data_IF_589495066615
#
_entry.id   IF_589495066615
#
_cell.length_a   1.000
_cell.length_b   1.000
_cell.length_c   1.000
_cell.angle_alpha   90.00
_cell.angle_beta   90.00
_cell.angle_gamma   90.00
#
_symmetry.space_group_name_H-M   'P 1'
#
loop_
_entity.id
_entity.type
_entity.pdbx_description
1 polymer ?
#
# COMPACT_ATOMS: atom_id res chain seq x y z
N UNK A 1 98.30 31.03 -13.06
CA UNK A 1 97.50 31.07 -11.77
C UNK A 1 96.44 30.92 -11.40
N UNK A 2 95.67 30.60 -10.42
CA UNK A 2 95.12 29.46 -9.85
C UNK A 2 93.26 30.33 -10.15
N UNK A 3 92.59 30.07 -10.63
CA UNK A 3 91.15 30.55 -11.03
C UNK A 3 90.48 29.78 -9.83
N UNK A 4 89.94 30.31 -8.82
CA UNK A 4 88.96 29.73 -7.34
C UNK A 4 87.33 30.12 -8.28
N UNK A 5 86.80 28.86 -7.96
CA UNK A 5 85.64 29.42 -8.34
C UNK A 5 84.61 28.11 -7.23
N UNK A 6 83.78 28.47 -6.49
CA UNK A 6 82.85 28.29 -5.63
C UNK A 6 81.57 27.45 -5.51
N UNK A 7 81.69 26.53 -5.07
CA UNK A 7 80.49 25.57 -4.73
C UNK A 7 79.54 26.00 -4.14
N UNK A 8 77.88 26.23 -4.91
CA UNK A 8 76.65 26.45 -3.53
C UNK A 8 76.25 24.94 -3.43
N UNK A 9 75.47 24.87 -2.34
CA UNK A 9 75.23 23.79 -2.14
C UNK A 9 73.23 23.78 -2.60
N UNK A 10 72.79 23.39 -2.71
CA UNK A 10 71.24 23.29 -3.17
C UNK A 10 71.10 22.03 -2.62
N UNK A 11 70.50 22.05 -1.68
CA UNK A 11 69.42 20.88 -0.77
C UNK A 11 68.30 20.58 -1.34
N UNK A 12 67.60 19.87 -2.16
CA UNK A 12 66.47 19.44 -2.78
C UNK A 12 66.05 18.87 -1.50
N UNK A 13 64.41 19.15 -0.79
CA UNK A 13 63.87 18.62 0.04
C UNK A 13 62.39 18.12 -0.55
N UNK A 14 62.22 16.56 -0.46
CA UNK A 14 61.31 15.68 -0.97
C UNK A 14 60.01 15.66 -0.28
N UNK A 15 58.89 16.31 -0.14
CA UNK A 15 57.69 16.01 0.26
C UNK A 15 57.22 15.12 0.19
N UNK A 16 57.16 14.11 0.80
CA UNK A 16 56.08 12.87 0.65
C UNK A 16 54.54 13.01 0.75
N UNK A 17 53.76 13.57 -0.34
CA UNK A 17 52.35 13.60 0.68
C UNK A 17 51.78 12.28 0.47
N UNK A 18 51.00 11.95 1.37
CA UNK A 18 49.89 10.77 1.88
C UNK A 18 48.81 11.26 1.38
N UNK A 19 48.27 11.14 0.06
CA UNK A 19 46.62 10.73 -0.26
C UNK A 19 46.05 9.91 0.65
N UNK A 20 45.46 10.41 1.57
CA UNK A 20 44.41 9.14 1.73
C UNK A 20 43.00 9.30 0.94
N UNK A 21 43.50 8.27 0.11
CA UNK A 21 41.95 7.88 -0.37
C UNK A 21 40.73 7.47 0.01
N UNK A 22 39.66 7.84 0.35
CA UNK A 22 38.44 7.24 0.61
C UNK A 22 38.35 6.45 -0.71
N UNK A 23 37.60 5.23 -0.13
CA UNK A 23 37.34 4.20 -1.11
C UNK A 23 35.83 4.42 -1.15
N UNK A 24 35.48 4.99 -2.39
CA UNK A 24 34.02 5.33 -2.61
C UNK A 24 33.45 4.04 -3.44
N UNK A 25 32.84 3.38 -2.62
CA UNK A 25 31.93 1.85 -3.06
C UNK A 25 30.91 2.37 -4.09
N UNK A 26 31.23 1.58 -5.13
CA UNK A 26 30.01 2.03 -6.81
C UNK A 26 28.62 1.53 -5.90
N UNK A 27 27.92 2.66 -5.67
CA UNK A 27 25.93 1.78 -5.73
C UNK A 27 25.71 0.80 -6.55
N UNK A 28 24.96 -0.13 -6.29
CA UNK A 28 24.87 -1.15 -7.22
C UNK A 28 24.20 -0.53 -7.89
N UNK A 29 23.40 -0.57 -9.00
CA UNK A 29 22.64 -0.41 -10.07
C UNK A 29 21.02 -0.68 -9.51
N UNK A 30 20.04 0.54 -9.13
CA UNK A 30 19.06 -0.72 -8.75
C UNK A 30 18.06 -1.42 -10.10
N UNK A 31 17.98 -2.40 -9.67
CA UNK A 31 17.30 -3.47 -10.98
C UNK A 31 15.93 -3.45 -10.40
N UNK A 32 15.41 -4.15 -11.73
CA UNK A 32 14.21 -3.78 -12.26
C UNK A 32 13.69 -5.23 -11.45
N UNK A 33 12.35 -5.43 -10.89
CA UNK A 33 11.84 -6.61 -10.16
C UNK A 33 11.22 -7.62 -11.04
N UNK A 34 12.71 -8.99 -11.65
CA UNK A 34 12.05 -9.74 -12.90
C UNK A 34 11.02 -10.56 -12.33
N UNK A 35 10.22 -11.28 -13.25
CA UNK A 35 8.98 -12.19 -12.84
C UNK A 35 8.30 -12.41 -12.06
N UNK A 36 7.58 -10.57 -11.76
CA UNK A 36 6.62 -10.78 -11.16
C UNK A 36 5.29 -11.32 -11.41
N UNK A 37 4.62 -11.79 -10.32
CA UNK A 37 3.44 -12.64 -10.80
C UNK A 37 2.14 -12.55 -9.80
N UNK A 38 1.41 -12.58 -10.84
CA UNK A 38 0.11 -11.95 -10.34
C UNK A 38 -1.05 -13.02 -9.81
N UNK A 39 -1.58 -13.48 -8.36
CA UNK A 39 -1.84 -14.38 -7.52
C UNK A 39 -3.31 -14.01 -7.49
N UNK A 40 -4.09 -14.90 -7.26
CA UNK A 40 -5.74 -15.05 -6.79
C UNK A 40 -6.08 -15.88 -6.17
N UNK A 41 -7.15 -15.79 -4.92
CA UNK A 41 -7.99 -16.86 -4.48
C UNK A 41 -9.32 -15.99 -3.93
N UNK A 42 -10.17 -16.96 -4.30
CA UNK A 42 -11.70 -16.59 -4.22
C UNK A 42 -12.55 -17.28 -2.80
N UNK A 43 -12.94 -16.96 -1.42
CA UNK A 43 -13.67 -17.32 -0.71
C UNK A 43 -15.09 -18.10 -0.82
N UNK A 44 -15.44 -18.92 -0.62
CA UNK A 44 -16.71 -19.88 -0.93
C UNK A 44 -18.19 -18.59 -0.59
N UNK A 45 -19.22 -18.73 -1.50
CA UNK A 45 -20.44 -17.99 -1.67
C UNK A 45 -21.18 -18.61 -0.53
N UNK A 46 -21.18 -17.67 0.39
CA UNK A 46 -22.64 -17.70 1.87
C UNK A 46 -22.82 -16.64 2.70
N UNK A 47 -23.66 -16.91 3.82
CA UNK A 47 -23.87 -15.68 4.69
C UNK A 47 -23.48 -15.05 5.36
N UNK A 48 -22.02 -15.70 6.07
CA UNK A 48 -20.83 -15.37 7.16
C UNK A 48 -21.14 -13.66 6.88
N UNK A 49 -21.15 -12.75 8.36
CA UNK A 49 -20.89 -11.62 9.14
C UNK A 49 -19.37 -11.23 8.41
N UNK A 50 -18.48 -12.06 8.58
CA UNK A 50 -17.29 -11.70 8.21
C UNK A 50 -16.37 -12.92 7.52
N UNK A 51 -15.52 -12.69 6.59
CA UNK A 51 -14.44 -13.17 5.74
C UNK A 51 -13.45 -12.77 6.00
N UNK A 52 -12.52 -13.90 6.30
CA UNK A 52 -11.03 -13.12 5.90
C UNK A 52 -10.57 -14.31 4.79
N UNK A 53 -10.08 -13.94 3.63
CA UNK A 53 -9.27 -14.17 2.61
C UNK A 53 -8.24 -14.10 2.41
N UNK A 54 -7.15 -15.24 1.90
CA UNK A 54 -5.79 -14.87 1.95
C UNK A 54 -5.23 -15.38 0.42
N UNK A 55 -4.35 -15.11 -0.01
CA UNK A 55 -3.67 -15.44 -1.57
C UNK A 55 -2.29 -15.50 -1.00
N UNK A 56 -1.51 -17.10 -1.19
CA UNK A 56 -0.57 -17.20 -0.66
C UNK A 56 0.46 -16.80 -1.64
N UNK A 57 1.81 -16.35 -2.11
CA UNK A 57 2.45 -16.27 -2.74
C UNK A 57 3.27 -17.60 -3.06
N UNK A 58 3.92 -17.85 -4.56
CA UNK A 58 4.46 -19.01 -4.91
C UNK A 58 5.90 -19.44 -4.10
N UNK A 59 6.47 -20.41 -3.44
CA UNK A 59 8.19 -20.44 -2.80
C UNK A 59 8.90 -19.78 -3.12
N UNK A 60 9.89 -19.04 -2.96
CA UNK A 60 10.55 -18.57 -2.60
C UNK A 60 10.59 -16.83 -3.66
N UNK A 61 9.23 -16.46 -3.51
CA UNK A 61 8.34 -14.97 -3.70
C UNK A 61 8.41 -14.20 -2.92
N UNK A 62 8.17 -13.28 -2.35
CA UNK A 62 7.76 -12.21 -1.53
C UNK A 62 6.70 -11.12 -2.03
N UNK A 63 5.62 -10.85 -1.00
CA UNK A 63 4.73 -10.26 -1.13
C UNK A 63 4.82 -8.74 -1.58
N UNK A 64 4.53 -8.13 -2.83
CA UNK A 64 4.74 -6.75 -2.75
C UNK A 64 3.75 -5.73 -2.22
N UNK A 65 2.63 -5.98 -2.59
CA UNK A 65 1.51 -5.24 -2.82
C UNK A 65 0.06 -6.64 -2.87
N UNK A 66 -0.82 -5.93 -2.63
CA UNK A 66 -2.24 -6.73 -3.39
C UNK A 66 -3.58 -5.71 -3.12
N UNK A 67 -4.53 -6.23 -3.30
CA UNK A 67 -6.26 -5.72 -3.36
C UNK A 67 -7.18 -6.85 -3.05
N UNK A 68 -8.44 -6.23 -2.87
CA UNK A 68 -9.38 -7.25 -2.56
C UNK A 68 -10.50 -6.84 -3.43
N UNK A 69 -11.68 -7.65 -3.55
CA UNK A 69 -12.68 -7.27 -4.15
C UNK A 69 -13.95 -8.14 -3.18
N UNK A 70 -14.96 -7.79 -2.96
CA UNK A 70 -16.70 -8.22 -2.54
C UNK A 70 -17.43 -8.09 -3.70
N UNK A 71 -17.84 -9.67 -3.90
CA UNK A 71 -19.05 -9.78 -4.64
C UNK A 71 -20.38 -10.48 -4.13
N UNK A 72 -21.76 -9.95 -4.42
CA UNK A 72 -22.92 -10.65 -3.93
C UNK A 72 -23.14 -9.71 -2.73
N UNK A 73 -22.28 -8.83 -2.21
CA UNK A 73 -22.49 -8.35 -1.36
C UNK A 73 -23.44 -6.96 -1.09
N UNK A 74 -24.40 -6.35 -2.06
CA UNK A 74 -24.92 -5.23 -2.38
C UNK A 74 -24.29 -3.86 -1.62
N UNK A 75 -24.67 -3.26 -0.68
CA UNK A 75 -24.29 -1.71 0.04
C UNK A 75 -24.00 -2.04 1.70
N UNK A 76 -23.86 -3.16 2.03
CA UNK A 76 -23.57 -3.85 3.12
C UNK A 76 -22.27 -4.46 3.65
N UNK A 77 -21.41 -5.00 2.75
CA UNK A 77 -20.23 -5.73 3.41
C UNK A 77 -19.17 -4.34 2.71
N UNK A 78 -17.94 -4.65 3.72
CA UNK A 78 -16.84 -3.55 3.68
C UNK A 78 -15.70 -4.09 3.74
N UNK A 79 -14.98 -3.80 2.77
CA UNK A 79 -13.35 -4.36 3.54
C UNK A 79 -12.69 -3.32 4.32
N UNK A 80 -12.68 -4.31 5.71
CA UNK A 80 -11.82 -3.26 6.72
C UNK A 80 -10.50 -4.06 6.45
N UNK A 81 -9.66 -4.86 5.61
CA UNK A 81 -8.43 -5.62 6.14
C UNK A 81 -7.96 -5.49 4.76
N UNK A 82 -6.76 -5.36 3.82
CA UNK A 82 -6.14 -5.33 3.25
C UNK A 82 -4.77 -5.08 3.65
N UNK A 83 -3.63 -5.94 3.70
CA UNK A 83 -2.70 -6.53 4.40
C UNK A 83 -1.62 -6.75 3.62
N UNK A 84 -0.16 -6.92 3.14
CA UNK A 84 0.64 -7.22 2.67
C UNK A 84 1.19 -8.68 4.30
N UNK A 85 1.11 -9.72 4.59
CA UNK A 85 1.40 -9.88 5.21
C UNK A 85 3.03 -11.12 5.19
N UNK A 86 3.91 -10.90 5.35
CA UNK A 86 5.26 -11.72 5.72
C UNK A 86 5.32 -12.45 7.03
N UNK A 87 5.93 -13.65 6.74
CA UNK A 87 5.74 -14.66 8.17
C UNK A 87 6.96 -15.59 7.55
N UNK A 88 7.53 -16.36 8.71
CA UNK A 88 8.77 -17.42 8.05
C UNK A 88 8.22 -18.24 7.70
N UNK A 89 6.95 -18.93 7.56
CA UNK A 89 6.43 -19.60 6.42
C UNK A 89 6.14 -19.30 4.95
N UNK A 90 6.13 -18.24 4.66
CA UNK A 90 5.65 -17.87 3.30
C UNK A 90 5.09 -16.36 3.49
N UNK A 91 5.14 -15.74 2.31
CA UNK A 91 4.48 -14.27 2.16
C UNK A 91 3.06 -14.31 1.03
N UNK A 92 2.07 -13.82 2.19
CA UNK A 92 0.24 -13.81 2.00
C UNK A 92 0.10 -12.38 1.90
N UNK A 93 -0.91 -12.31 0.73
CA UNK A 93 -1.68 -10.87 1.03
C UNK A 93 -3.47 -11.18 1.91
N UNK A 94 -3.67 -10.78 2.74
CA UNK A 94 -5.15 -10.62 3.23
C UNK A 94 -5.77 -10.18 3.13
N UNK A 95 -7.12 -10.49 2.66
CA UNK A 95 -8.10 -9.16 3.08
C UNK A 95 -9.39 -9.65 3.88
N UNK A 96 -9.94 -9.16 4.72
CA UNK A 96 -10.79 -9.20 5.56
C UNK A 96 -11.86 -8.20 5.01
N UNK A 97 -13.54 -8.68 4.87
CA UNK A 97 -14.29 -8.15 4.84
C UNK A 97 -15.56 -8.59 5.77
N UNK A 98 -16.58 -7.54 6.18
CA UNK A 98 -17.60 -7.67 7.33
C UNK A 98 -18.86 -7.28 6.79
N UNK A 99 -19.77 -7.63 7.22
CA UNK A 99 -21.04 -7.08 7.02
C UNK A 99 -21.17 -5.97 7.68
N UNK A 100 -21.92 -4.77 7.24
CA UNK A 100 -22.29 -3.57 7.98
C UNK A 100 -23.57 -4.44 9.05
N UNK A 101 -23.47 -3.83 10.72
CA UNK A 101 -24.49 -4.20 11.06
C UNK A 101 -25.41 -2.62 10.90
N UNK A 102 -26.50 -2.89 10.50
CA UNK A 102 -27.40 -1.56 10.68
C UNK A 102 -27.96 -1.27 12.12
N UNK A 103 -28.60 0.21 12.14
CA UNK A 103 -29.31 0.55 13.46
C UNK A 103 -30.23 -0.16 14.33
N UNK A 104 -31.00 -0.68 13.78
CA UNK A 104 -32.11 -1.71 14.03
C UNK A 104 -31.34 -2.65 14.25
N UNK A 105 -30.30 -3.38 14.55
CA UNK A 105 -29.55 -4.60 14.68
C UNK A 105 -30.03 -5.75 13.81
N UNK A 106 -30.26 -5.01 12.45
CA UNK A 106 -30.31 -6.17 11.33
C UNK A 106 -29.32 -6.22 10.66
N UNK A 107 -28.48 -7.20 10.63
CA UNK A 107 -27.41 -7.28 9.45
C UNK A 107 -27.81 -7.48 8.09
N UNK A 108 -26.65 -7.96 6.77
CA UNK A 108 -26.94 -8.44 5.57
C UNK A 108 -26.75 -10.03 5.47
N UNK A 109 -28.22 -10.06 4.99
CA UNK A 109 -28.38 -11.90 5.07
C UNK A 109 -28.12 -12.10 3.38
N UNK A 110 -27.98 -11.40 2.72
CA UNK A 110 -27.25 -12.41 1.48
C UNK A 110 -26.33 -13.16 1.27
N UNK A 111 -26.42 -13.73 0.50
CA UNK A 111 -24.56 -14.75 0.10
C UNK A 111 -23.99 -13.80 -0.79
N UNK A 112 -22.37 -13.32 -0.64
CA UNK A 112 -21.45 -13.15 -0.95
C UNK A 112 -19.98 -13.79 -0.72
N UNK A 113 -18.91 -13.10 -1.71
CA UNK A 113 -17.76 -13.96 -1.82
C UNK A 113 -16.65 -12.60 -2.12
N UNK A 114 -15.51 -13.15 -1.34
CA UNK A 114 -14.02 -12.28 -1.39
C UNK A 114 -13.47 -12.73 -2.01
N UNK A 115 -12.19 -12.20 -2.54
CA UNK A 115 -11.36 -12.01 -3.28
C UNK A 115 -10.33 -11.39 -2.78
N UNK A 116 -9.35 -12.23 -2.80
CA UNK A 116 -7.81 -11.96 -2.38
C UNK A 116 -6.83 -11.81 -4.09
N UNK A 117 -6.20 -10.22 -3.92
CA UNK A 117 -5.50 -10.73 -5.30
C UNK A 117 -3.66 -10.49 -4.42
N UNK A 118 -2.63 -10.71 -5.16
CA UNK A 118 -1.63 -10.82 -4.37
C UNK A 118 -0.65 -10.47 -5.74
N UNK A 119 0.50 -9.74 -5.75
CA UNK A 119 1.10 -8.97 -6.25
C UNK A 119 2.78 -9.77 -6.09
N UNK A 120 3.15 -10.73 -6.27
CA UNK A 120 4.65 -11.58 -5.35
C UNK A 120 5.61 -11.15 -6.84
N UNK A 121 6.76 -11.26 -6.45
CA UNK A 121 7.97 -10.72 -7.01
C UNK A 121 9.55 -11.67 -6.26
N UNK A 122 10.72 -11.27 -6.81
CA UNK A 122 11.47 -11.55 -6.21
C UNK A 122 11.96 -9.87 -5.15
N UNK A 123 12.51 -10.11 -3.58
CA UNK A 123 12.85 -9.93 -3.02
C UNK A 123 13.74 -8.41 -3.77
N UNK A 124 13.48 -7.28 -3.89
CA UNK A 124 13.85 -6.48 -4.22
C UNK A 124 15.12 -5.85 -3.13
N UNK A 125 16.06 -4.96 -3.60
CA UNK A 125 17.11 -4.77 -2.53
C UNK A 125 16.54 -3.74 -1.89
N UNK A 126 16.90 -4.19 -0.38
CA UNK A 126 16.07 -3.36 0.75
C UNK A 126 15.09 -3.65 1.21
N UNK A 127 14.55 -4.83 0.75
CA UNK A 127 13.05 -5.33 1.07
C UNK A 127 12.97 -5.18 2.86
N UNK A 128 11.62 -4.39 3.27
CA UNK A 128 11.38 -4.02 4.35
C UNK A 128 10.12 -4.25 4.57
N UNK A 129 9.05 -4.75 5.60
CA UNK A 129 7.90 -4.52 5.57
C UNK A 129 7.60 -3.68 7.18
N UNK A 130 6.46 -2.72 7.43
CA UNK A 130 6.99 -1.88 8.50
C UNK A 130 5.74 -1.71 8.81
N UNK A 131 4.79 -1.74 10.08
CA UNK A 131 3.44 -0.84 10.05
C UNK A 131 3.33 -0.18 11.39
N UNK A 132 2.52 0.52 11.78
CA UNK A 132 2.10 1.41 12.73
C UNK A 132 0.49 1.73 12.98
N UNK A 133 0.36 1.36 14.04
CA UNK A 133 -0.51 1.41 14.87
C UNK A 133 -1.35 2.55 15.71
N UNK A 134 -2.72 3.05 15.38
CA UNK A 134 -3.14 3.93 15.78
C UNK A 134 -3.36 4.01 17.52
N UNK A 135 -3.82 5.07 18.24
CA UNK A 135 -4.49 5.21 19.58
C UNK A 135 -5.64 3.80 19.53
N UNK A 136 -6.52 3.06 20.01
CA UNK A 136 -8.05 2.88 20.30
C UNK A 136 -9.24 3.44 20.92
N UNK A 137 -10.11 3.82 20.78
CA UNK A 137 -10.98 4.50 21.26
C UNK A 137 -12.45 4.38 20.54
N UNK A 138 -13.16 5.61 20.84
CA UNK A 138 -14.69 5.42 20.51
C UNK A 138 -14.84 6.79 19.97
N UNK A 139 -13.70 7.53 18.90
CA UNK A 139 -14.11 8.50 18.27
C UNK A 139 -14.56 7.39 16.43
N UNK A 140 -15.32 8.67 16.10
CA UNK A 140 -15.44 8.50 14.62
C UNK A 140 -14.81 8.07 13.61
N UNK A 141 -13.42 8.63 13.67
CA UNK A 141 -12.49 8.46 12.94
C UNK A 141 -11.30 8.17 13.56
N UNK A 142 -9.99 7.26 12.99
CA UNK A 142 -8.98 7.05 13.26
C UNK A 142 -8.00 7.31 11.77
N UNK A 143 -6.71 7.89 12.39
CA UNK A 143 -5.74 7.61 11.12
C UNK A 143 -4.39 7.30 12.34
N UNK A 144 -3.84 6.78 11.27
CA UNK A 144 -1.94 6.72 11.33
C UNK A 144 -1.72 6.56 9.94
N UNK A 145 -0.18 6.67 10.24
CA UNK A 145 0.75 6.69 9.38
C UNK A 145 1.80 6.14 9.65
N UNK A 146 2.76 5.30 8.55
CA UNK A 146 4.17 4.37 8.98
C UNK A 146 4.82 5.12 8.31
N UNK A 147 6.38 5.19 8.25
CA UNK A 147 7.40 5.76 7.04
C UNK A 147 8.10 4.72 7.18
N UNK A 148 9.06 4.43 6.03
CA UNK A 148 9.76 3.68 5.77
C UNK A 148 11.24 4.03 5.79
N UNK A 149 11.90 3.36 6.36
CA UNK A 149 13.54 3.61 6.97
C UNK A 149 14.00 4.62 5.98
N UNK A 150 14.99 5.68 6.22
CA UNK A 150 15.53 6.37 5.88
C UNK A 150 16.55 5.46 4.13
N UNK A 151 16.33 6.60 2.97
CA UNK A 151 16.86 6.02 1.65
C UNK A 151 15.55 5.16 1.20
N UNK A 152 14.63 4.58 1.72
CA UNK A 152 13.81 3.65 1.11
C UNK A 152 12.60 4.04 0.74
N UNK A 153 11.98 3.82 -0.08
CA UNK A 153 10.54 4.33 -0.48
C UNK A 153 9.44 3.21 -0.69
N UNK A 154 8.40 3.45 -0.12
CA UNK A 154 7.04 2.27 -0.20
C UNK A 154 7.24 1.79 -1.91
N UNK A 155 7.38 1.01 -1.90
CA UNK A 155 6.44 -0.22 -2.82
C UNK A 155 5.03 -0.84 -2.71
N UNK A 156 4.18 -0.95 -1.62
CA UNK A 156 3.49 -1.55 -1.42
C UNK A 156 2.60 -0.96 0.10
N UNK A 157 1.43 -1.19 -0.01
CA UNK A 157 0.54 -0.54 1.29
C UNK A 157 -0.24 -0.88 1.54
N UNK A 158 -0.79 -0.66 2.62
CA UNK A 158 -1.99 -1.81 3.67
C UNK A 158 -2.51 -1.27 4.06
N UNK A 159 -3.75 -1.40 4.80
CA UNK A 159 -4.71 -1.06 5.97
C UNK A 159 -5.42 -1.74 6.82
N UNK A 160 -5.50 -1.95 7.96
CA UNK A 160 -6.45 -2.32 8.65
C UNK A 160 -7.17 -1.98 10.08
N UNK A 161 -8.66 -2.09 10.16
CA UNK A 161 -9.40 -1.69 10.92
C UNK A 161 -9.00 -2.66 11.96
N UNK A 162 -8.99 -2.39 13.38
CA UNK A 162 -9.30 -3.67 14.62
C UNK A 162 -9.63 -3.21 15.69
N UNK A 163 -10.61 -3.57 16.12
CA UNK A 163 -11.52 -5.21 16.01
C UNK A 163 -12.27 -4.43 14.33
N UNK A 164 -12.02 -5.66 13.63
CA UNK A 164 -13.14 -5.38 12.34
C UNK A 164 -14.17 -6.12 12.20
N UNK A 165 -15.54 -5.49 12.97
CA UNK A 165 -16.72 -6.03 12.71
C UNK A 165 -17.81 -5.11 11.85
N UNK A 166 -17.37 -4.37 11.00
CA UNK A 166 -18.38 -3.82 10.17
C UNK A 166 -19.11 -2.72 10.39
N UNK A 167 -18.74 -1.76 11.59
CA UNK A 167 -18.92 -0.47 12.24
C UNK A 167 -17.66 0.61 11.54
N UNK A 168 -16.89 0.20 10.63
CA UNK A 168 -15.99 1.40 10.69
C UNK A 168 -15.40 0.74 9.05
N UNK A 169 -15.25 1.59 8.43
CA UNK A 169 -14.62 1.39 6.75
C UNK A 169 -13.52 2.43 6.06
N UNK A 170 -12.43 1.31 5.49
CA UNK A 170 -11.11 2.00 5.14
C UNK A 170 -11.68 2.95 4.14
N UNK A 171 -11.10 4.37 4.40
CA UNK A 171 -11.51 5.49 3.57
C UNK A 171 -10.41 5.67 3.02
N UNK A 172 -9.05 6.28 3.18
CA UNK A 172 -7.96 6.14 3.06
C UNK A 172 -6.88 4.97 3.17
N UNK A 173 -6.14 4.31 2.05
CA UNK A 173 -5.21 3.48 2.32
C UNK A 173 -4.25 3.80 0.91
N UNK A 174 -3.66 4.62 1.23
CA UNK A 174 -2.73 5.84 0.41
C UNK A 174 -1.30 5.74 0.27
N UNK A 175 -0.44 5.58 -0.02
CA UNK A 175 1.21 6.55 0.04
C UNK A 175 1.36 7.91 -0.05
N UNK A 176 2.01 8.16 0.40
CA UNK A 176 1.93 9.69 0.16
C UNK A 176 3.15 10.11 -0.83
N UNK A 177 2.75 11.49 -1.83
CA UNK A 177 3.55 11.47 -3.15
C UNK A 177 4.54 11.66 -3.31
N UNK A 178 5.48 11.79 -2.61
CA UNK A 178 6.72 11.16 -2.42
C UNK A 178 7.26 9.88 -2.25
N UNK A 179 6.21 8.91 -1.92
CA UNK A 179 6.65 7.30 -1.82
C UNK A 179 7.44 6.78 -0.44
N UNK A 180 7.29 8.11 0.71
CA UNK A 180 8.14 7.86 2.17
C UNK A 180 7.32 7.75 3.02
N UNK A 181 5.86 7.33 2.92
CA UNK A 181 5.68 6.72 4.26
C UNK A 181 3.91 6.45 3.53
N UNK A 182 3.23 5.59 4.07
CA UNK A 182 1.56 5.49 4.05
C UNK A 182 1.02 5.62 5.16
N UNK A 183 -0.54 6.28 4.37
CA UNK A 183 -1.33 7.35 5.44
C UNK A 183 -2.68 5.85 5.57
N UNK A 184 -3.39 6.10 6.63
CA UNK A 184 -4.23 5.30 6.72
C UNK A 184 -5.46 5.65 7.37
N UNK A 185 -6.79 6.01 7.06
CA UNK A 185 -7.63 6.59 7.82
C UNK A 185 -9.03 5.21 7.76
N UNK A 186 -10.15 5.86 9.09
CA UNK A 186 -10.87 5.10 8.83
C UNK A 186 -12.17 5.84 9.59
N UNK A 187 -13.50 5.62 8.75
CA UNK A 187 -14.52 6.07 9.73
C UNK A 187 -15.49 5.38 10.00
N UNK A 188 -16.21 5.33 11.13
CA UNK A 188 -17.39 4.72 11.69
C UNK A 188 -18.35 4.68 10.58
N UNK A 189 -18.90 3.61 10.33
CA UNK A 189 -20.35 3.92 9.32
C UNK A 189 -21.48 4.03 10.28
N UNK A 190 -22.94 4.16 9.79
CA UNK A 190 -24.18 4.74 10.35
C UNK A 190 -23.89 4.11 11.91
N UNK A 191 -23.50 3.19 12.18
CA UNK A 191 -23.76 3.02 13.85
C UNK A 191 -22.79 3.39 14.65
N UNK A 192 -22.74 4.17 15.43
CA UNK A 192 -21.51 3.63 16.43
C UNK A 192 -20.79 2.71 17.11
N UNK A 193 -19.56 2.54 17.28
CA UNK A 193 -18.71 1.60 17.21
C UNK A 193 -19.22 0.76 19.15
N UNK A 194 -19.86 -0.38 19.13
CA UNK A 194 -20.37 -0.42 20.48
C UNK A 194 -18.63 -0.88 21.29
N UNK A 195 -17.61 -0.94 20.37
CA UNK A 195 -16.27 -1.52 20.77
C UNK A 195 -15.19 -0.26 20.40
N UNK A 196 -14.14 -0.66 21.90
CA UNK A 196 -13.28 0.13 21.03
C UNK A 196 -12.56 0.09 19.98
N UNK A 197 -12.35 1.00 18.41
CA UNK A 197 -11.07 0.51 17.74
C UNK A 197 -10.43 1.14 17.51
N UNK A 198 -9.40 0.91 16.16
CA UNK A 198 -8.68 1.82 15.69
C UNK A 198 -8.07 1.04 14.93
N UNK A 199 -6.91 2.02 13.37
CA UNK A 199 -6.26 1.30 12.43
C UNK A 199 -5.15 1.38 12.32
N UNK A 200 -4.64 0.51 11.81
CA UNK A 200 -3.08 -0.01 11.30
C UNK A 200 -2.47 0.24 10.12
N UNK A 201 -1.43 0.77 9.75
CA UNK A 201 -0.93 1.18 8.18
C UNK A 201 -0.06 0.02 8.08
N UNK A 202 0.21 -0.63 7.18
CA UNK A 202 1.36 -1.04 6.40
C UNK A 202 2.08 -0.65 5.13
N UNK A 203 3.30 -0.82 5.48
CA UNK A 203 3.79 -0.45 3.87
C UNK A 203 5.18 -1.44 3.81
N UNK A 204 5.06 -1.98 2.48
CA UNK A 204 6.31 -2.30 2.03
C UNK A 204 7.12 -1.37 1.22
N UNK A 205 8.60 -1.60 1.74
CA UNK A 205 9.59 -0.72 1.70
C UNK A 205 10.57 -1.32 0.68
N UNK A 206 11.44 -1.01 -0.17
CA UNK A 206 12.38 -1.39 -0.55
C UNK A 206 13.52 0.01 -1.13
N UNK A 207 14.49 -0.27 -1.57
CA UNK A 207 15.38 0.73 -1.73
C UNK A 207 14.73 1.54 -3.33
N UNK A 208 15.27 2.54 -3.91
CA UNK A 208 14.59 3.09 -4.48
C UNK A 208 14.31 1.96 -6.14
N UNK A 209 13.45 1.54 -7.00
CA UNK A 209 13.57 0.91 -7.97
C UNK A 209 13.49 2.14 -9.50
N UNK A 210 14.27 1.15 -10.22
CA UNK A 210 14.03 1.32 -11.49
C UNK A 210 12.56 2.34 -11.84
N UNK A 211 12.27 3.75 -12.57
CA UNK A 211 11.17 3.69 -13.07
C UNK A 211 10.24 3.94 -11.93
N UNK A 212 10.27 3.70 -10.39
CA UNK A 212 9.39 4.21 -9.72
C UNK A 212 8.46 5.71 -9.77
N UNK A 213 7.31 5.41 -9.83
CA UNK A 213 6.22 6.29 -9.84
C UNK A 213 5.11 5.97 -9.73
N UNK A 214 4.08 7.26 -9.05
CA UNK A 214 3.34 7.52 -8.40
C UNK A 214 2.59 7.74 -9.51
N UNK A 215 1.24 6.70 -9.95
CA UNK A 215 -0.01 7.59 -11.10
C UNK A 215 -1.11 7.63 -9.88
N UNK A 216 -2.11 8.57 -10.21
CA UNK A 216 -3.58 8.34 -10.00
C UNK A 216 -4.62 9.09 -10.63
N UNK A 217 -5.90 8.75 -10.62
CA UNK A 217 -6.76 9.13 -11.40
C UNK A 217 -7.83 8.93 -10.21
N UNK A 218 -8.67 9.97 -10.84
CA UNK A 218 -10.14 10.45 -9.46
C UNK A 218 -11.20 10.45 -10.34
N UNK A 219 -11.78 10.31 -9.66
CA UNK A 219 -13.94 10.22 -10.36
C UNK A 219 -14.44 11.37 -10.51
N UNK A 220 -15.09 11.69 -11.19
CA UNK A 220 -16.04 12.63 -10.79
C UNK A 220 -16.84 13.11 -9.41
N UNK A 221 -16.83 14.21 -9.25
CA UNK A 221 -17.53 14.54 -7.86
C UNK A 221 -18.86 14.64 -8.35
N UNK A 222 -20.18 13.98 -7.67
CA UNK A 222 -21.28 13.46 -7.68
C UNK A 222 -21.47 12.32 -6.58
N UNK A 223 -22.88 12.07 -6.66
CA UNK A 223 -23.04 11.47 -5.40
C UNK A 223 -23.72 9.42 -6.12
N UNK A 224 -22.80 9.51 -7.27
CA UNK A 224 -23.00 7.75 -8.28
C UNK A 224 -22.05 6.91 -7.75
N UNK A 225 -22.02 5.53 -7.30
CA UNK A 225 -21.12 4.93 -7.49
C UNK A 225 -20.15 4.98 -8.23
N UNK A 226 -18.79 4.80 -7.71
CA UNK A 226 -17.25 4.63 -8.25
C UNK A 226 -17.31 4.01 -9.26
N UNK A 227 -17.22 4.42 -10.02
CA UNK A 227 -15.79 3.29 -10.71
C UNK A 227 -14.14 4.10 -11.20
N UNK A 228 -12.93 3.85 -11.09
CA UNK A 228 -12.08 4.70 -11.41
C UNK A 228 -10.78 3.61 -11.49
N UNK A 229 -10.19 4.10 -12.95
CA UNK A 229 -9.16 3.22 -12.64
C UNK A 229 -7.86 3.93 -13.63
N UNK A 230 -6.29 3.63 -12.95
CA UNK A 230 -5.58 4.49 -13.17
C UNK A 230 -4.27 2.79 -14.17
N UNK A 231 -3.72 3.50 -15.06
CA UNK A 231 -2.57 2.60 -16.00
C UNK A 231 -1.05 2.98 -15.39
N UNK A 232 -0.20 2.28 -15.50
CA UNK A 232 1.12 2.62 -14.75
C UNK A 232 1.73 3.00 -16.13
N UNK A 233 2.68 3.90 -16.32
CA UNK A 233 3.61 4.06 -17.47
C UNK A 233 3.97 3.12 -18.52
N UNK A 234 3.88 3.52 -19.14
CA UNK A 234 4.66 2.39 -20.61
C UNK A 234 6.05 1.55 -19.84
N UNK A 235 6.29 0.61 -20.28
CA UNK A 235 7.43 0.01 -19.55
C UNK A 235 7.69 -0.75 -17.81
N UNK A 236 6.90 0.20 -17.06
CA UNK A 236 6.37 -0.55 -15.73
C UNK A 236 5.10 -1.61 -15.42
N UNK A 237 5.15 -1.79 -14.60
CA UNK A 237 4.19 -2.53 -13.81
C UNK A 237 3.78 -2.01 -12.52
N UNK A 238 2.55 -2.41 -11.85
CA UNK A 238 2.08 -2.42 -10.39
C UNK A 238 2.80 -3.06 -9.07
N UNK A 239 3.26 -2.71 -8.52
CA UNK A 239 3.92 -3.24 -7.28
C UNK A 239 2.90 -2.98 -6.14
N UNK A 240 1.99 -1.99 -6.19
CA UNK A 240 1.45 -1.68 -5.13
C UNK A 240 -0.08 -0.64 -5.85
N UNK A 241 -1.25 -0.82 -4.94
CA UNK A 241 -2.29 0.12 -5.06
C UNK A 241 -3.12 0.86 -3.80
N UNK A 242 -3.56 2.02 -4.14
CA UNK A 242 -4.26 2.12 -3.16
C UNK A 242 -5.70 3.39 -3.29
N UNK A 243 -6.16 3.40 -2.45
CA UNK A 243 -7.05 4.89 -2.79
C UNK A 243 -7.82 5.07 -1.58
N UNK A 244 -8.61 6.29 -1.93
CA UNK A 244 -8.73 7.08 -0.84
C UNK A 244 -10.27 7.50 -1.52
N UNK A 245 -10.94 7.79 -0.58
CA UNK A 245 -12.62 8.53 -0.86
C UNK A 245 -12.27 9.73 -0.30
N UNK A 246 -13.46 11.21 -1.07
CA UNK A 246 -13.43 12.05 -0.19
C UNK A 246 -14.93 12.95 -0.78
N UNK A 247 -15.21 13.69 0.16
CA UNK A 247 -15.30 13.46 1.41
C UNK A 247 -16.18 12.07 2.01
N UNK A 248 -16.87 11.44 1.81
CA UNK A 248 -18.02 10.54 2.16
C UNK A 248 -18.10 10.07 4.05
N UNK A 249 -16.75 10.21 4.86
CA UNK A 249 -16.82 10.23 6.32
C UNK A 249 -17.60 8.73 6.89
N UNK A 250 -17.80 8.20 6.27
CA UNK A 250 -17.37 6.48 6.78
C UNK A 250 -19.28 6.13 5.96
N UNK A 251 -19.71 6.84 4.83
CA UNK A 251 -21.03 6.78 4.38
C UNK A 251 -20.77 6.09 3.03
N UNK A 252 -19.48 5.55 2.30
CA UNK A 252 -19.20 4.87 1.56
C UNK A 252 -18.21 4.58 1.43
N UNK A 253 -17.94 2.89 0.65
CA UNK A 253 -16.91 2.08 1.15
C UNK A 253 -16.05 1.54 -0.17
N UNK A 254 -14.97 1.20 0.28
CA UNK A 254 -14.30 0.59 -1.07
C UNK A 254 -14.80 -0.53 -1.02
N UNK A 255 -15.12 -1.23 -2.04
CA UNK A 255 -15.45 -2.58 -2.45
C UNK A 255 -14.93 -3.23 -3.26
N UNK A 256 -14.41 -2.72 -4.09
CA UNK A 256 -12.91 -2.99 -4.57
C UNK A 256 -11.82 -2.37 -4.87
N UNK A 257 -10.88 -2.80 -4.89
CA UNK A 257 -9.51 -2.32 -5.16
C UNK A 257 -8.28 -3.31 -5.84
N UNK A 258 -7.91 -3.95 -6.77
CA UNK A 258 -7.58 -4.75 -7.42
C UNK A 258 -6.64 -4.40 -8.95
N UNK A 259 -5.15 -4.99 -8.76
CA UNK A 259 -4.32 -4.90 -10.09
C UNK A 259 -5.31 -5.98 -11.25
N UNK A 260 -5.10 -5.38 -12.26
CA UNK A 260 -5.41 -6.44 -13.21
C UNK A 260 -4.28 -7.21 -14.08
N UNK A 261 -4.26 -8.43 -14.75
CA UNK A 261 -3.31 -8.62 -15.56
C UNK A 261 -2.90 -8.09 -16.85
N UNK A 262 -1.67 -7.91 -17.21
CA UNK A 262 -0.59 -8.27 -16.38
C UNK A 262 0.07 -7.30 -15.87
N UNK A 263 -0.45 -6.98 -14.84
CA UNK A 263 0.48 -5.92 -13.82
C UNK A 263 0.02 -4.27 -14.45
N UNK A 264 -0.62 -4.10 -15.69
CA UNK A 264 -0.28 -2.47 -15.89
C UNK A 264 -1.57 -1.73 -15.26
N UNK A 265 -2.66 -2.12 -14.73
CA UNK A 265 -3.58 -1.15 -14.19
C UNK A 265 -4.16 -1.44 -13.57
N UNK A 266 -4.33 -0.40 -12.44
CA UNK A 266 -5.72 -0.58 -11.07
C UNK A 266 -6.82 0.03 -11.16
N UNK A 267 -7.63 -0.89 -10.42
CA UNK A 267 -9.20 -0.67 -10.72
C UNK A 267 -9.45 -0.54 -9.19
N UNK A 268 -10.33 0.80 -8.79
CA UNK A 268 -11.10 1.03 -7.65
C UNK A 268 -12.45 1.00 -8.11
N UNK A 269 -13.38 0.55 -7.09
CA UNK A 269 -14.79 0.97 -7.12
C UNK A 269 -15.01 0.90 -5.79
N UNK A 270 -16.35 1.86 -5.52
CA UNK A 270 -16.60 2.59 -4.19
C UNK A 270 -18.25 2.88 -3.94
N UNK A 271 -18.64 2.29 -2.95
CA UNK A 271 -20.52 2.18 -2.95
C UNK A 271 -20.82 3.30 -1.62
N UNK A 272 -21.80 4.42 -1.93
CA UNK A 272 -22.37 4.44 -0.89
C UNK A 272 -23.25 3.62 -0.09
N UNK A 273 -23.32 3.39 1.26
CA UNK A 273 -23.67 2.60 2.01
C UNK A 273 -25.58 2.37 1.69
N UNK A 274 -26.82 1.83 2.41
CA UNK A 274 -27.91 2.34 2.30
C UNK A 274 -28.47 3.53 2.65
N UNK A 275 -27.77 4.05 3.65
CA UNK A 275 -28.46 5.45 4.18
C UNK A 275 -28.15 6.79 2.76
N UNK A 276 -27.37 6.58 2.20
CA UNK A 276 -25.77 7.39 1.07
C UNK A 276 -25.75 8.67 2.11
N UNK A 277 -24.85 9.06 0.54
CA UNK A 277 -24.26 10.29 1.47
C UNK A 277 -25.03 11.36 0.32
N UNK A 278 -25.35 12.45 1.43
CA UNK A 278 -26.33 13.56 1.20
C UNK A 278 -25.40 14.56 0.13
N UNK A 279 -24.59 14.67 -0.11
CA UNK A 279 -23.25 15.32 -0.81
C UNK A 279 -22.71 14.80 -2.18
N UNK A 280 -21.67 15.23 -2.69
CA UNK A 280 -20.87 14.77 -4.04
C UNK A 280 -19.93 14.68 -3.02
N UNK A 281 -19.74 13.41 -3.74
CA UNK A 281 -18.11 12.65 -3.18
C UNK A 281 -17.17 12.11 -4.47
N UNK A 282 -15.82 11.73 -4.07
CA UNK A 282 -14.81 11.72 -4.97
C UNK A 282 -14.22 10.13 -4.66
N UNK A 283 -13.84 8.87 -5.86
CA UNK A 283 -12.80 8.01 -5.44
C UNK A 283 -11.59 8.44 -6.18
N UNK A 284 -10.50 8.43 -5.62
CA UNK A 284 -9.24 8.30 -6.17
C UNK A 284 -8.36 7.35 -6.19
N UNK A 285 -7.96 6.40 -7.32
CA UNK A 285 -7.11 5.26 -7.28
C UNK A 285 -5.65 5.30 -7.69
N UNK A 286 -4.88 4.89 -6.62
CA UNK A 286 -3.56 5.28 -7.25
C UNK A 286 -2.71 3.81 -7.26
N UNK A 287 -1.52 4.02 -8.09
CA UNK A 287 -1.17 2.46 -8.49
C UNK A 287 1.05 3.21 -8.24
N UNK A 288 1.66 2.23 -7.71
CA UNK A 288 2.70 2.30 -7.54
C UNK A 288 3.19 1.70 -8.46
N UNK A 289 4.21 2.46 -9.32
CA UNK A 289 4.87 1.32 -10.83
C UNK A 289 6.07 1.45 -10.71
N UNK A 290 6.35 0.59 -11.49
CA UNK A 290 8.13 0.35 -10.91
C UNK A 290 8.61 -0.54 -12.46
N UNK A 291 9.72 -0.73 -12.73
CA UNK A 291 10.31 -1.49 -13.96
C UNK A 291 10.47 -2.82 -13.55
#
# INVERSE_FOLDING_TARGET
>A
MVNRVGRRLVSVGVSVALASGVAVSPAAPAAAVPSMVFVTATSPIDTRLGRTQVVHCPPGRRILGGGGYVGGAGREVVIDTMIPVSTPTGDYFEVNASATTRADGTGFRGEWFLVAYGICGHAPAGLEYVSAVSATGFESTYGVSVSCPAGKRVIGVGGEVTPAFGFAVLDDVLPVTTLTSVRVTAFETETDSPVRWGVKAHAVCADPIPGLALVSATSPSDSADKTVGVSCPTGTRVHGLGASLAPPLGEAAITALYPSQPLEHVRLEAREDLTRYTGNWTARVHAICAT
#
